data_IF_533010648190
#
_entry.id   IF_533010648190
#
_cell.length_a   1.000
_cell.length_b   1.000
_cell.length_c   1.000
_cell.angle_alpha   90.00
_cell.angle_beta   90.00
_cell.angle_gamma   90.00
#
_symmetry.space_group_name_H-M   'P 1'
#
loop_
_entity.id
_entity.type
_entity.pdbx_description
1 polymer ?
#
# COMPACT_ATOMS: atom_id res chain seq x y z
N UNK A 1 57.57 0.43 -10.63
CA UNK A 1 56.19 -0.97 -10.89
C UNK A 1 54.98 -0.35 -10.25
N UNK A 2 54.15 -0.07 -11.61
CA UNK A 2 53.00 0.87 -11.36
C UNK A 2 52.14 -0.33 -10.77
N UNK A 3 51.42 -0.38 -9.32
CA UNK A 3 50.32 -1.39 -9.12
C UNK A 3 49.12 -0.18 -10.01
N UNK A 4 48.47 -1.51 -10.85
CA UNK A 4 47.30 -1.55 -11.43
C UNK A 4 46.43 -1.89 -10.61
N UNK A 5 45.13 -0.51 -10.17
CA UNK A 5 44.36 -0.18 -9.84
C UNK A 5 43.21 -1.34 -10.23
N UNK A 6 42.62 -1.93 -9.78
CA UNK A 6 41.40 -3.16 -9.71
C UNK A 6 40.26 -1.83 -9.60
N UNK A 7 39.81 -1.59 -10.68
CA UNK A 7 37.93 -1.83 -10.97
C UNK A 7 37.55 -2.74 -10.62
N UNK A 8 37.28 -2.69 -9.28
CA UNK A 8 36.18 -4.06 -9.11
C UNK A 8 35.03 -4.00 -9.43
N UNK A 9 34.38 -4.22 -10.86
CA UNK A 9 33.02 -3.76 -11.30
C UNK A 9 32.25 -4.05 -10.16
N UNK A 10 31.25 -3.56 -9.68
CA UNK A 10 30.32 -4.24 -8.56
C UNK A 10 29.44 -5.07 -9.17
N UNK A 11 29.12 -5.88 -9.22
CA UNK A 11 27.76 -6.57 -10.02
C UNK A 11 26.73 -6.21 -9.03
N UNK A 12 26.10 -5.61 -9.72
CA UNK A 12 24.86 -5.12 -8.81
C UNK A 12 23.62 -5.79 -9.29
N UNK A 13 22.61 -6.14 -8.12
CA UNK A 13 21.70 -6.97 -8.20
C UNK A 13 20.27 -6.27 -9.34
N UNK A 14 20.29 -6.35 -9.99
CA UNK A 14 18.91 -5.42 -10.60
C UNK A 14 17.46 -5.69 -9.94
N UNK A 15 17.25 -7.05 -9.85
CA UNK A 15 16.40 -7.51 -9.03
C UNK A 15 16.22 -6.86 -7.65
N UNK A 16 17.36 -6.77 -6.83
CA UNK A 16 17.11 -6.38 -5.41
C UNK A 16 16.88 -4.25 -5.60
N UNK A 17 17.96 -3.75 -6.80
CA UNK A 17 17.25 -2.39 -7.08
C UNK A 17 15.65 -1.97 -7.60
N UNK A 18 14.94 -3.35 -8.07
CA UNK A 18 13.95 -2.94 -8.36
C UNK A 18 13.08 -3.49 -7.62
N UNK A 19 13.02 -4.08 -6.76
CA UNK A 19 11.95 -4.52 -5.57
C UNK A 19 12.62 -3.51 -4.67
N UNK A 20 13.32 -2.37 -4.28
CA UNK A 20 13.57 -1.45 -3.67
C UNK A 20 12.31 -0.42 -4.13
N UNK A 21 13.10 0.00 -5.25
CA UNK A 21 12.39 1.05 -5.74
C UNK A 21 10.21 1.11 -6.11
N UNK A 22 10.48 -0.15 -6.12
CA UNK A 22 8.73 -0.84 -6.49
C UNK A 22 8.23 -0.90 -4.44
N UNK A 23 9.05 -0.73 -3.49
CA UNK A 23 8.77 -0.81 -2.30
C UNK A 23 8.71 1.03 -1.74
N UNK A 24 8.93 1.43 -2.64
CA UNK A 24 9.47 3.09 -2.54
C UNK A 24 8.17 3.94 -2.89
N UNK A 25 8.17 3.30 -4.31
CA UNK A 25 6.89 3.74 -5.09
C UNK A 25 5.53 3.45 -4.10
N UNK A 26 5.35 2.24 -3.30
CA UNK A 26 3.87 1.79 -2.70
C UNK A 26 4.09 2.70 -1.58
N UNK A 27 5.17 2.90 -0.61
CA UNK A 27 5.41 3.74 0.20
C UNK A 27 5.15 5.03 0.12
N UNK A 28 5.13 5.87 -0.84
CA UNK A 28 4.93 6.89 -1.52
C UNK A 28 3.33 6.99 -1.93
N UNK A 29 2.96 5.77 -2.26
CA UNK A 29 1.64 5.90 -2.57
C UNK A 29 0.42 5.85 -1.39
N UNK A 30 1.18 4.78 -0.64
CA UNK A 30 0.51 4.81 1.08
C UNK A 30 0.31 6.11 1.52
N UNK A 31 1.53 7.29 1.53
CA UNK A 31 1.59 8.23 2.04
C UNK A 31 0.55 9.27 1.49
N UNK A 32 0.80 9.68 0.00
CA UNK A 32 -0.18 10.39 -0.53
C UNK A 32 -1.63 9.75 -0.77
N UNK A 33 -2.10 8.50 -0.64
CA UNK A 33 -3.34 8.25 -0.01
C UNK A 33 -3.79 8.76 1.53
N UNK A 34 -2.60 8.57 2.22
CA UNK A 34 -3.35 8.78 3.67
C UNK A 34 -3.73 10.41 3.40
N UNK A 35 -2.41 11.42 2.75
CA UNK A 35 -3.18 13.02 2.89
C UNK A 35 -4.43 13.06 1.86
N UNK A 36 -4.36 12.57 0.60
CA UNK A 36 -5.67 12.97 -0.26
C UNK A 36 -6.89 12.04 0.77
N UNK A 37 -7.23 10.96 0.83
CA UNK A 37 -8.19 10.66 1.83
C UNK A 37 -8.68 10.58 3.29
N UNK A 38 -7.26 10.92 3.88
CA UNK A 38 -7.26 11.37 5.32
C UNK A 38 -7.83 9.35 6.03
N UNK A 39 -8.10 8.54 5.07
CA UNK A 39 -8.32 7.77 5.76
C UNK A 39 -7.71 6.55 5.20
N UNK A 40 -7.24 5.51 5.81
CA UNK A 40 -6.23 4.52 4.78
C UNK A 40 -7.55 3.22 5.03
N UNK A 41 -6.78 2.46 3.93
CA UNK A 41 -7.97 1.25 3.43
C UNK A 41 -8.40 0.50 4.10
N UNK A 42 -8.33 0.05 5.52
CA UNK A 42 -8.73 -0.44 6.61
C UNK A 42 -10.12 0.41 7.33
N UNK A 43 -9.81 1.18 7.61
CA UNK A 43 -10.42 2.55 7.72
C UNK A 43 -11.89 2.41 7.06
N UNK A 44 -11.37 2.52 5.65
CA UNK A 44 -12.51 2.04 4.43
C UNK A 44 -13.42 0.84 4.54
N UNK A 45 -12.80 0.32 4.84
CA UNK A 45 -13.34 -1.53 4.86
C UNK A 45 -13.89 -1.77 6.07
N UNK A 46 -13.62 -0.57 7.10
CA UNK A 46 -14.13 -1.12 8.09
C UNK A 46 -15.36 -0.34 8.36
N UNK A 47 -15.95 0.91 7.85
CA UNK A 47 -16.96 2.05 7.41
C UNK A 47 -18.06 1.09 6.59
N UNK A 48 -17.41 0.03 5.04
CA UNK A 48 -18.37 -0.15 4.73
C UNK A 48 -18.50 -1.44 5.39
N UNK A 49 -18.15 -2.31 6.13
CA UNK A 49 -18.65 -3.24 7.37
C UNK A 49 -19.48 -2.72 8.07
N UNK A 50 -19.41 -1.37 8.34
CA UNK A 50 -20.65 -1.30 9.40
C UNK A 50 -21.71 -0.28 8.48
N UNK A 51 -21.45 0.17 7.88
CA UNK A 51 -22.76 0.46 6.98
C UNK A 51 -23.59 -0.98 6.36
N UNK A 52 -22.58 -2.02 6.11
CA UNK A 52 -23.58 -3.14 5.53
C UNK A 52 -23.76 -3.73 7.03
N UNK A 53 -23.68 -4.15 7.88
CA UNK A 53 -24.35 -4.07 9.42
C UNK A 53 -25.55 -3.14 9.59
N UNK A 54 -25.27 -2.27 9.39
CA UNK A 54 -26.56 -1.14 9.34
C UNK A 54 -27.53 -1.51 8.43
N UNK A 55 -27.49 -1.54 6.96
CA UNK A 55 -28.05 -2.30 6.43
C UNK A 55 -28.80 -3.23 6.44
N UNK A 56 -28.45 -4.19 7.40
CA UNK A 56 -28.92 -5.49 7.29
C UNK A 56 -30.03 -5.70 8.47
N UNK A 57 -29.36 -4.58 9.29
CA UNK A 57 -30.39 -4.34 10.72
C UNK A 57 -31.42 -3.89 10.50
N UNK A 58 -31.40 -2.57 9.46
CA UNK A 58 -32.89 -2.12 8.65
C UNK A 58 -33.18 -3.37 7.74
N UNK A 59 -32.69 -3.89 7.10
CA UNK A 59 -33.71 -4.87 6.37
C UNK A 59 -34.61 -5.96 7.26
N UNK A 60 -33.74 -6.21 8.36
CA UNK A 60 -34.20 -7.90 9.08
C UNK A 60 -35.32 -6.32 9.53
N UNK A 61 -35.17 -5.10 10.20
CA UNK A 61 -36.29 -4.11 10.87
C UNK A 61 -37.67 -3.58 9.86
N UNK A 62 -37.48 -3.83 8.51
CA UNK A 62 -37.71 -3.34 7.83
C UNK A 62 -39.54 -3.95 7.62
N UNK A 63 -40.75 -4.17 8.26
CA UNK A 63 -41.96 -4.78 8.36
C UNK A 63 -42.44 -4.49 6.97
N UNK A 64 -42.03 -5.83 6.43
CA UNK A 64 -43.24 -5.62 4.95
C UNK A 64 -44.72 -5.24 5.04
N UNK A 65 -45.20 -4.46 4.77
CA UNK A 65 -46.74 -4.03 4.21
C UNK A 65 -46.98 -4.40 3.05
#
# INVERSE_FOLDING_TARGET
>A
MARGEVIVADIVNLNKVRKARAKAEAEETARNNRVRFGRTRQEKEAARKEAERKDRDMDGKQLDE
#
